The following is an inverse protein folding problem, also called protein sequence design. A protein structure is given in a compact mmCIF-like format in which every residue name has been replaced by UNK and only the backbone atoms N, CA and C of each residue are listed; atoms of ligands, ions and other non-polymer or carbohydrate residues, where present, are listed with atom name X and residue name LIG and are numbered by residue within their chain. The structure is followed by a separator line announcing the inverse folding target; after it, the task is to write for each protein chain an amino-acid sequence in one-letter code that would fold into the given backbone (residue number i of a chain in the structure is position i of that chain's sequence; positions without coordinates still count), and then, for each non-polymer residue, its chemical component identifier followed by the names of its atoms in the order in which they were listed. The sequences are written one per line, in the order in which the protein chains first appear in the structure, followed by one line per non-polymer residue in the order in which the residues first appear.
data_IF_596544679741
#
_entry.id   IF_596544679741
#
_cell.length_a   1.000
_cell.length_b   1.000
_cell.length_c   1.000
_cell.angle_alpha   90.00
_cell.angle_beta   90.00
_cell.angle_gamma   90.00
#
_symmetry.space_group_name_H-M   'P 1'
#
loop_
_entity.id
_entity.type
_entity.pdbx_description
1 polymer ?
#
# COMPACT_ATOMS: atom_id res chain seq x y z
N UNK A 1 -15.80 -2.24 -15.62
CA UNK A 1 -16.38 -3.93 -15.03
C UNK A 1 -15.63 -4.35 -14.54
N UNK A 2 -15.91 -5.66 -13.54
CA UNK A 2 -15.15 -6.05 -12.48
C UNK A 2 -15.83 -7.69 -12.50
N UNK A 3 -15.15 -8.77 -12.68
CA UNK A 3 -15.79 -10.12 -13.01
C UNK A 3 -17.16 -10.19 -13.52
N UNK A 4 -17.31 -9.30 -15.00
CA UNK A 4 -18.08 -9.27 -16.17
C UNK A 4 -19.24 -8.68 -15.73
N UNK A 5 -19.33 -7.79 -14.57
CA UNK A 5 -20.47 -7.21 -13.64
C UNK A 5 -20.05 -5.22 -13.71
N UNK A 6 -20.88 -4.35 -13.86
CA UNK A 6 -20.57 -3.04 -14.04
C UNK A 6 -20.29 -3.10 -12.29
N UNK A 7 -19.55 -1.77 -11.64
CA UNK A 7 -19.07 -1.34 -10.38
C UNK A 7 -20.19 -0.30 -9.91
N UNK A 8 -20.87 -0.36 -10.37
CA UNK A 8 -21.95 0.61 -10.03
C UNK A 8 -23.28 -0.53 -9.56
N UNK A 9 -22.96 -2.25 -9.65
CA UNK A 9 -24.45 -2.88 -8.96
C UNK A 9 -23.65 -3.69 -8.05
N UNK A 10 -22.42 -3.37 -7.48
CA UNK A 10 -22.12 -3.85 -6.02
C UNK A 10 -22.05 -2.78 -4.95
N UNK A 11 -22.53 -3.26 -3.78
CA UNK A 11 -22.44 -2.46 -2.41
C UNK A 11 -20.52 -2.09 -2.48
N UNK A 12 -21.04 -0.47 -2.41
CA UNK A 12 -19.92 0.50 -2.10
C UNK A 12 -18.87 -0.02 -1.24
N UNK A 13 -19.50 -0.35 0.14
CA UNK A 13 -18.68 -0.76 1.50
C UNK A 13 -18.06 -2.00 1.01
N UNK A 14 -19.02 -3.33 0.89
CA UNK A 14 -18.42 -4.24 0.34
C UNK A 14 -17.00 -4.72 -0.42
N UNK A 15 -17.56 -3.79 -1.57
CA UNK A 15 -16.28 -3.44 -2.92
C UNK A 15 -14.63 -3.01 -2.40
N UNK A 16 -15.19 -1.71 -1.32
CA UNK A 16 -14.00 -1.10 -0.84
C UNK A 16 -13.08 -2.30 -0.07
N UNK A 17 -13.69 -2.94 0.89
CA UNK A 17 -13.31 -3.98 1.62
C UNK A 17 -12.24 -4.76 0.66
N UNK A 18 -12.88 -5.10 -0.60
CA UNK A 18 -11.53 -5.86 -1.18
C UNK A 18 -10.60 -5.16 -2.41
N UNK A 19 -10.67 -3.78 -1.77
CA UNK A 19 -9.58 -3.01 -2.99
C UNK A 19 -8.55 -2.30 -1.42
N UNK A 20 -7.29 -2.87 -2.02
CA UNK A 20 -6.47 -1.76 -1.10
C UNK A 20 -5.57 -0.53 -1.65
N UNK A 21 -5.68 0.54 -1.35
CA UNK A 21 -5.20 1.84 -2.22
C UNK A 21 -3.75 1.88 -1.51
N UNK A 22 -2.83 2.12 -2.01
CA UNK A 22 -1.49 2.64 -1.57
C UNK A 22 -1.05 4.19 -2.19
N UNK A 23 -1.14 5.23 -2.23
CA UNK A 23 -0.88 6.23 -2.42
C UNK A 23 0.45 7.21 -2.35
N UNK A 24 0.72 7.93 -3.54
CA UNK A 24 1.97 8.43 -3.39
C UNK A 24 2.38 9.08 -2.62
N UNK A 25 1.54 10.08 -1.30
CA UNK A 25 1.58 10.50 -0.58
C UNK A 25 1.03 10.07 1.06
N UNK A 26 0.97 9.36 1.48
CA UNK A 26 0.48 8.61 2.30
C UNK A 26 0.46 9.28 3.76
N UNK A 27 -0.99 9.75 4.18
CA UNK A 27 -1.60 10.05 5.34
C UNK A 27 -1.34 9.30 6.74
N UNK A 28 -0.69 9.55 7.79
CA UNK A 28 -0.53 9.14 8.93
C UNK A 28 -1.41 9.55 9.57
N UNK A 29 -2.53 9.62 10.64
CA UNK A 29 -3.54 10.11 11.71
C UNK A 29 -2.66 9.76 12.85
N UNK A 30 -2.74 11.11 13.73
CA UNK A 30 -2.60 11.52 15.01
C UNK A 30 -2.65 10.74 15.94
N UNK A 31 -2.32 9.47 15.54
CA UNK A 31 -2.13 7.82 16.40
C UNK A 31 -1.65 6.81 16.87
N UNK A 32 -1.52 5.60 17.42
CA UNK A 32 -0.42 4.74 17.58
C UNK A 32 0.04 4.09 16.11
N UNK A 33 0.82 3.70 15.72
CA UNK A 33 1.58 2.94 14.65
C UNK A 33 0.42 1.25 14.02
N UNK A 34 0.14 0.95 16.17
CA UNK A 34 -1.04 0.13 15.64
C UNK A 34 -2.28 0.12 15.11
N UNK A 35 -2.60 1.69 15.92
CA UNK A 35 -4.01 2.10 15.32
C UNK A 35 -4.06 2.59 13.64
N UNK A 36 -2.97 2.67 13.32
CA UNK A 36 -3.13 3.34 11.81
C UNK A 36 -2.98 2.56 10.97
N UNK A 37 -2.40 1.24 11.05
CA UNK A 37 -2.66 -0.29 10.39
C UNK A 37 -3.96 -0.55 10.39
N UNK A 38 -4.96 -0.37 11.80
CA UNK A 38 -5.68 -1.47 12.19
C UNK A 38 -6.92 -0.06 11.31
N UNK A 39 -7.01 0.84 11.17
CA UNK A 39 -7.73 1.47 10.03
C UNK A 39 -8.01 0.61 8.90
N UNK A 40 -7.18 -0.11 8.30
CA UNK A 40 -7.24 -0.96 7.27
C UNK A 40 -8.75 -2.46 7.72
N UNK A 41 -8.42 -2.38 8.97
CA UNK A 41 -9.87 -3.31 9.39
C UNK A 41 -9.85 -3.41 10.58
N UNK A 42 -10.87 -3.00 10.93
CA UNK A 42 -11.30 -2.37 12.35
C UNK A 42 -11.32 -3.41 13.43
N UNK A 43 -11.63 -4.57 13.08
CA UNK A 43 -11.55 -5.93 14.21
C UNK A 43 -10.37 -6.68 13.69
N UNK A 44 -8.95 -6.20 13.14
CA UNK A 44 -7.88 -7.17 13.33
C UNK A 44 -7.40 -6.94 14.66
N UNK A 45 -6.86 -8.41 14.30
CA UNK A 45 -5.83 -8.94 15.56
C UNK A 45 -4.64 -7.99 15.45
N UNK A 46 -4.09 -8.29 16.89
CA UNK A 46 -2.89 -7.93 16.93
C UNK A 46 -1.46 -9.22 16.08
N UNK A 47 -2.08 -10.15 15.75
CA UNK A 47 -1.20 -11.04 14.78
C UNK A 47 -1.61 -10.44 13.55
N UNK A 48 -2.41 -10.49 12.79
CA UNK A 48 -2.88 -9.88 11.68
C UNK A 48 -1.92 -8.74 11.43
N UNK A 49 -2.10 -7.47 12.44
CA UNK A 49 -1.70 -6.21 12.03
C UNK A 49 0.16 -6.53 12.32
N UNK A 50 0.58 -7.08 12.73
CA UNK A 50 1.76 -7.58 12.89
C UNK A 50 2.58 -8.30 11.86
N UNK A 51 1.73 -9.12 11.13
CA UNK A 51 1.80 -9.83 9.94
C UNK A 51 1.59 -9.05 8.52
N UNK A 52 0.81 -8.12 8.62
CA UNK A 52 0.99 -6.61 7.53
C UNK A 52 1.74 -5.93 7.78
N UNK A 53 2.20 -5.74 8.78
CA UNK A 53 3.77 -4.75 8.91
C UNK A 53 4.87 -5.53 8.79
N UNK A 54 5.10 -6.46 8.79
CA UNK A 54 6.02 -7.79 7.87
C UNK A 54 6.05 -7.66 6.56
N UNK A 55 4.88 -8.04 5.64
CA UNK A 55 4.41 -8.23 4.81
C UNK A 55 5.51 -7.02 4.10
N UNK A 56 4.88 -5.58 4.60
CA UNK A 56 5.43 -4.82 4.14
C UNK A 56 6.85 -4.22 4.51
N UNK A 57 7.49 -4.75 5.11
CA UNK A 57 8.92 -4.58 5.23
C UNK A 57 8.78 -3.73 6.54
N UNK A 58 7.90 -3.21 6.90
CA UNK A 58 7.48 -2.02 8.35
C UNK A 58 7.77 -2.80 9.98
N UNK A 59 7.78 -4.18 10.30
CA UNK A 59 8.28 -4.74 11.56
C UNK A 59 9.01 -4.33 11.79
N UNK A 60 10.51 -4.79 11.46
CA UNK A 60 11.99 -4.18 12.22
C UNK A 60 11.76 -2.90 12.76
N UNK A 61 11.61 -1.69 11.81
CA UNK A 61 11.81 -0.26 11.96
C UNK A 61 10.83 0.16 12.90
N UNK A 62 9.64 -0.73 13.40
CA UNK A 62 8.48 -0.04 14.43
C UNK A 62 8.82 -0.97 15.70
N UNK A 63 9.83 -1.77 15.53
CA UNK A 63 10.55 -2.66 16.67
C UNK A 63 11.84 -1.77 17.49
N UNK A 64 12.03 -1.18 16.88
CA UNK A 64 13.07 -0.07 16.89
C UNK A 64 12.89 1.06 17.79
N UNK A 65 11.98 1.32 17.73
CA UNK A 65 11.10 2.56 18.13
C UNK A 65 11.19 2.39 19.78
N UNK A 66 11.23 2.91 20.85
CA UNK A 66 10.68 3.10 21.90
C UNK A 66 9.39 1.89 22.35
N UNK A 67 8.44 2.70 22.04
CA UNK A 67 6.85 2.51 22.20
C UNK A 67 6.50 1.18 21.52
N UNK A 68 7.68 1.27 20.01
CA UNK A 68 7.09 0.01 19.30
C UNK A 68 5.91 0.32 18.70
N UNK A 69 4.69 -0.75 18.44
CA UNK A 69 3.48 -0.75 17.88
C UNK A 69 2.73 0.86 18.35
N UNK A 70 2.40 1.01 19.64
CA UNK A 70 2.12 1.93 20.53
C UNK A 70 3.07 3.26 20.17
N UNK A 71 3.85 3.22 19.64
CA UNK A 71 4.40 5.09 18.92
C UNK A 71 3.70 5.81 18.64
N UNK A 72 3.30 6.72 19.01
CA UNK A 72 2.24 7.75 18.38
C UNK A 72 2.98 8.48 17.23
N UNK A 73 2.55 8.86 16.29
CA UNK A 73 2.76 8.96 14.43
C UNK A 73 2.01 10.28 14.39
N UNK A 74 1.81 11.04 13.23
CA UNK A 74 1.55 12.08 12.23
C UNK A 74 1.58 13.11 13.10
N UNK A 75 0.32 14.37 13.37
CA UNK A 75 0.68 15.76 13.95
C UNK A 75 0.80 15.75 15.18
N UNK A 76 0.98 14.96 15.78
CA UNK A 76 0.91 14.95 17.41
C UNK A 76 2.14 13.61 17.89
N UNK A 77 2.74 13.23 16.62
CA UNK A 77 3.79 11.86 17.32
C UNK A 77 4.96 12.70 16.65
N UNK A 78 6.29 11.58 16.82
CA UNK A 78 6.99 11.26 15.85
C UNK A 78 7.19 11.15 14.45
N UNK A 79 8.15 12.17 13.66
CA UNK A 79 8.44 12.33 12.31
C UNK A 79 8.86 11.14 11.91
N UNK A 80 7.77 10.52 11.11
CA UNK A 80 8.68 9.38 10.16
C UNK A 80 9.64 10.05 8.84
N UNK A 81 10.43 9.07 8.25
CA UNK A 81 10.79 9.01 7.18
C UNK A 81 9.54 8.91 6.17
N UNK A 82 9.76 9.30 4.72
CA UNK A 82 8.62 9.20 3.68
C UNK A 82 8.44 7.65 3.96
N UNK A 83 9.77 6.99 3.72
CA UNK A 83 9.56 5.58 3.56
C UNK A 83 9.24 4.60 4.54
N UNK A 84 9.14 5.12 5.74
CA UNK A 84 8.50 4.49 6.45
C UNK A 84 6.77 4.64 6.99
N UNK A 85 6.71 6.22 6.55
CA UNK A 85 5.39 6.09 6.35
C UNK A 85 4.72 5.54 5.04
N UNK A 86 5.56 5.30 4.16
CA UNK A 86 4.94 4.71 2.92
C UNK A 86 4.87 3.11 3.38
N UNK A 87 5.87 2.49 4.27
CA UNK A 87 5.70 1.16 4.72
C UNK A 87 4.19 0.42 5.50
N UNK A 88 4.02 1.91 6.45
CA UNK A 88 3.22 1.94 6.97
C UNK A 88 1.35 1.57 6.27
N UNK A 89 1.36 2.30 5.19
CA UNK A 89 0.23 2.81 4.69
C UNK A 89 -0.16 1.23 3.75
N UNK A 90 1.07 0.86 3.36
CA UNK A 90 0.95 -0.42 2.64
C UNK A 90 0.64 -1.38 4.05
N UNK A 91 0.95 -1.13 4.55
CA UNK A 91 0.58 -2.44 5.90
C UNK A 91 -0.92 -2.33 6.50
N UNK A 92 -1.63 -1.14 6.55
CA UNK A 92 -2.79 -0.32 6.35
C UNK A 92 -3.61 -1.07 5.41
N UNK A 93 -2.93 -1.16 3.89
CA UNK A 93 -3.62 -1.77 2.66
C UNK A 93 -3.81 -3.24 2.98
N UNK A 94 -2.49 -3.70 3.28
CA UNK A 94 -2.55 -5.21 2.80
C UNK A 94 -3.48 -6.12 4.57
N UNK A 95 -3.43 -5.41 5.85
CA UNK A 95 -4.34 -5.68 6.91
C UNK A 95 -5.52 -6.76 6.39
N UNK A 96 -6.34 -5.97 5.65
CA UNK A 96 -7.90 -6.36 5.03
C UNK A 96 -7.66 -7.64 4.26
N UNK A 97 -6.13 -8.14 4.07
CA UNK A 97 -6.13 -8.85 2.83
C UNK A 97 -7.13 -9.08 1.41
N UNK A 98 -6.62 -7.79 0.62
CA UNK A 98 -7.41 -6.95 -0.65
C UNK A 98 -6.93 -7.84 -1.55
N UNK A 99 -7.85 -8.64 -2.89
CA UNK A 99 -8.30 -8.83 -3.67
C UNK A 99 -7.65 -8.05 -5.15
N UNK A 100 -7.64 -7.03 -4.43
CA UNK A 100 -7.76 -5.88 -5.63
C UNK A 100 -6.33 -4.86 -5.28
N UNK A 101 -4.99 -4.50 -6.03
CA UNK A 101 -4.29 -3.51 -5.48
C UNK A 101 -4.15 -2.39 -6.11
N UNK A 102 -4.13 -1.16 -5.44
CA UNK A 102 -4.45 -0.08 -6.54
C UNK A 102 -2.59 0.72 -5.94
N UNK A 103 -1.85 0.81 -6.69
CA UNK A 103 -0.69 1.50 -6.26
C UNK A 103 -0.20 2.22 -7.35
N UNK A 104 -0.34 3.73 -6.25
CA UNK A 104 -0.49 5.22 -7.22
C UNK A 104 1.06 5.70 -7.02
N UNK A 105 1.48 5.77 -7.75
CA UNK A 105 3.12 6.00 -7.17
C UNK A 105 4.17 6.23 -6.28
N UNK A 106 3.43 4.88 -5.28
CA UNK A 106 3.74 4.16 -4.14
C UNK A 106 5.28 4.24 -4.22
N UNK A 107 6.61 4.98 -4.66
CA UNK A 107 7.96 4.89 -4.65
C UNK A 107 8.55 5.92 -4.86
N UNK A 108 7.80 7.05 -5.41
CA UNK A 108 8.58 8.26 -6.49
C UNK A 108 9.25 9.17 -5.75
N UNK A 109 8.32 8.84 -4.15
CA UNK A 109 8.91 10.10 -3.47
C UNK A 109 10.17 9.69 -1.89
N UNK A 110 10.61 8.32 -2.48
CA UNK A 110 11.69 7.50 -1.40
C UNK A 110 12.84 8.10 -2.08
N UNK A 111 13.80 8.16 -0.82
CA UNK A 111 15.07 7.84 -1.08
C UNK A 111 15.43 6.36 -1.72
N UNK A 112 16.57 6.08 -2.33
CA UNK A 112 17.16 4.78 -2.78
C UNK A 112 16.63 3.58 -1.89
N UNK A 113 17.32 3.86 -0.85
CA UNK A 113 16.96 2.63 0.33
C UNK A 113 15.56 2.06 0.83
N UNK A 114 15.37 3.29 0.88
CA UNK A 114 13.76 3.70 0.94
C UNK A 114 12.79 2.68 0.34
N UNK A 115 13.23 3.22 -0.96
CA UNK A 115 12.52 2.50 -2.51
C UNK A 115 12.85 1.11 -2.53
N UNK A 116 14.06 0.53 -2.34
CA UNK A 116 14.01 -0.59 -2.11
C UNK A 116 13.27 -1.74 -1.34
N UNK A 117 13.21 -0.85 -0.66
CA UNK A 117 12.62 -2.27 0.74
C UNK A 117 11.20 -1.80 0.36
N UNK A 118 9.96 -0.56 -0.24
CA UNK A 118 9.34 -0.86 -0.42
C UNK A 118 8.87 -1.41 -1.94
N UNK A 119 9.81 -1.25 -2.55
CA UNK A 119 9.74 -2.36 -3.93
C UNK A 119 9.75 -3.63 -3.53
N UNK A 120 10.21 -3.86 -2.56
CA UNK A 120 10.50 -5.58 -2.52
C UNK A 120 9.23 -6.12 -1.75
N UNK A 121 8.55 -5.26 -0.78
CA UNK A 121 7.68 -5.43 -0.13
C UNK A 121 6.63 -5.56 -1.30
N UNK A 122 6.19 -4.97 -2.33
CA UNK A 122 5.18 -4.87 -3.26
C UNK A 122 5.07 -6.06 -3.91
N UNK A 123 6.55 -6.20 -4.82
CA UNK A 123 6.91 -7.60 -5.17
C UNK A 123 5.89 -8.42 -4.52
N UNK A 124 6.27 -8.93 -3.57
CA UNK A 124 6.24 -10.00 -2.85
C UNK A 124 4.33 -10.05 -2.65
N UNK A 125 3.80 -8.93 -2.25
CA UNK A 125 2.15 -8.40 -2.51
C UNK A 125 1.62 -8.91 -3.27
N UNK A 126 2.20 -8.45 -4.49
CA UNK A 126 1.22 -8.33 -5.80
C UNK A 126 1.33 -9.61 -6.00
N UNK A 127 1.80 -10.66 -5.75
CA UNK A 127 1.90 -12.18 -6.01
C UNK A 127 0.32 -12.79 -5.49
N UNK A 128 -0.12 -12.85 -6.71
CA UNK A 128 -1.65 -14.13 -6.55
C UNK A 128 -2.55 -12.76 -5.92
N UNK A 129 -2.64 -11.47 -6.83
CA UNK A 129 -3.93 -10.58 -6.50
C UNK A 129 -3.60 -9.47 -7.64
N UNK A 130 -4.75 -9.09 -8.10
CA UNK A 130 -5.09 -8.48 -9.30
C UNK A 130 -4.20 -6.89 -8.81
N UNK A 131 -3.28 -6.32 -9.60
CA UNK A 131 -2.60 -5.03 -9.26
C UNK A 131 -2.83 -4.14 -10.18
N UNK A 132 -2.64 -3.54 -9.82
CA UNK A 132 -2.67 -2.11 -10.86
C UNK A 132 -1.66 -0.87 -10.05
N UNK A 133 -0.95 -0.74 -11.07
CA UNK A 133 0.22 0.53 -10.64
C UNK A 133 0.43 1.19 -11.75
N UNK A 134 0.22 2.24 -11.12
CA UNK A 134 0.76 3.60 -11.75
C UNK A 134 1.92 3.98 -11.20
N UNK A 135 3.02 4.19 -12.27
CA UNK A 135 4.34 4.40 -12.27
C UNK A 135 4.89 5.91 -12.91
N UNK A 136 5.33 6.60 -12.25
CA UNK A 136 6.64 7.69 -13.25
C UNK A 136 8.17 7.02 -13.67
N UNK A 137 8.66 5.73 -12.75
CA UNK A 137 9.55 4.87 -12.74
C UNK A 137 9.28 3.62 -14.08
N UNK A 138 9.90 3.30 -14.66
CA UNK A 138 10.29 1.99 -15.85
C UNK A 138 10.88 0.92 -14.68
N UNK A 139 11.71 0.73 -13.74
CA UNK A 139 11.94 0.02 -12.87
C UNK A 139 11.04 -0.43 -11.87
N UNK A 140 9.68 0.29 -11.43
CA UNK A 140 8.78 -0.44 -10.44
C UNK A 140 8.00 -1.09 -11.54
N UNK A 141 7.09 -0.73 -13.10
CA UNK A 141 6.86 -1.79 -13.68
C UNK A 141 7.17 -2.79 -14.68
N UNK A 142 8.69 -2.80 -14.35
CA UNK A 142 9.42 -3.82 -15.18
C UNK A 142 8.87 -5.10 -14.67
N UNK A 143 8.18 -5.67 -14.20
CA UNK A 143 7.32 -6.76 -13.47
C UNK A 143 6.36 -6.91 -13.69
N UNK A 144 5.87 -6.04 -14.52
CA UNK A 144 4.44 -5.99 -15.13
C UNK A 144 3.58 -7.26 -16.11
N UNK A 145 2.54 -8.18 -15.95
CA UNK A 145 2.17 -8.95 -16.68
C UNK A 145 1.93 -8.30 -18.35
N UNK A 146 1.22 -6.77 -17.82
CA UNK A 146 0.54 -6.07 -18.84
C UNK A 146 1.34 -4.07 -18.45
N UNK A 147 1.50 -3.76 -19.49
CA UNK A 147 1.73 -2.00 -19.37
C UNK A 147 0.88 -1.45 -20.48
N UNK A 148 0.02 -0.61 -20.32
CA UNK A 148 -0.57 0.38 -20.58
C UNK A 148 0.21 2.04 -20.77
N UNK A 149 0.43 2.36 -21.78
CA UNK A 149 0.42 4.01 -21.53
C UNK A 149 -0.04 4.75 -22.39
N UNK A 150 -0.39 5.30 -21.33
CA UNK A 150 -1.50 6.96 -21.53
C UNK A 150 -0.70 8.32 -21.93
N UNK A 151 -1.55 9.06 -23.12
CA UNK A 151 -1.50 9.98 -23.31
C UNK A 151 -2.65 11.01 -23.91
N UNK A 152 -2.69 11.77 -23.29
CA UNK A 152 -4.20 12.94 -22.99
C UNK A 152 -5.28 12.29 -22.86
N UNK A 153 -5.47 10.93 -21.95
CA UNK A 153 -6.28 10.27 -21.35
C UNK A 153 -6.55 8.86 -22.31
N UNK A 154 -6.14 8.81 -23.48
CA UNK A 154 -5.92 7.52 -24.44
C UNK A 154 -5.25 6.65 -24.15
N UNK A 155 -5.28 5.25 -24.02
CA UNK A 155 -4.02 4.28 -24.43
C UNK A 155 -3.48 4.91 -26.32
N UNK A 156 -2.60 4.74 -25.48
CA UNK A 156 -1.51 4.90 -26.98
C UNK A 156 -0.48 3.79 -27.31
N UNK A 157 -0.38 2.74 -26.49
CA UNK A 157 0.06 1.67 -26.36
C UNK A 157 -0.21 0.76 -25.26
N UNK A 158 -0.17 -0.91 -25.84
CA UNK A 158 -0.20 -1.43 -24.46
C UNK A 158 0.65 -2.71 -25.26
N UNK A 159 1.58 -3.72 -24.02
CA UNK A 159 2.75 -4.25 -24.52
C UNK A 159 3.29 -5.11 -22.94
N UNK A 160 3.91 -5.53 -23.05
CA UNK A 160 4.93 -6.38 -22.19
C UNK A 160 6.10 -6.12 -21.84
#
# INVERSE_FOLDING_TARGET
MIDGRSITDYNIKQFREKVGVVSQEPILFGMSIYENIRLGKVNATRTEIEQAAQEANAHHFIMQLPDKYETLVGECGIQLSGGEKQRIALARALVKQPTFLLLDEATSALDNVSEKLVQEALDRVCKGRTTIVIAHRLTTIQKAHHIYVLDKGNVIEQGT
#
